data_IF_737476528045
#
_entry.id   IF_737476528045
#
_cell.length_a   1.000
_cell.length_b   1.000
_cell.length_c   1.000
_cell.angle_alpha   90.00
_cell.angle_beta   90.00
_cell.angle_gamma   90.00
#
_symmetry.space_group_name_H-M   'P 1'
#
loop_
_entity.id
_entity.type
_entity.pdbx_description
1 polymer ?
#
# COMPACT_ATOMS: atom_id res chain seq x y z
N UNK A 1 8.52 23.60 24.05
CA UNK A 1 7.70 23.54 23.08
C UNK A 1 8.13 22.10 22.60
N UNK A 2 7.19 20.86 22.47
CA UNK A 2 7.17 19.72 21.67
C UNK A 2 7.75 19.85 20.44
N UNK A 3 8.62 20.22 19.75
CA UNK A 3 8.76 19.77 18.12
C UNK A 3 8.99 18.85 17.42
N UNK A 4 8.70 17.99 17.97
CA UNK A 4 9.54 16.17 18.11
C UNK A 4 8.37 15.98 16.81
N UNK A 5 9.15 15.69 15.56
CA UNK A 5 8.08 15.18 14.56
C UNK A 5 8.68 13.51 14.83
N UNK A 6 7.06 13.41 14.63
CA UNK A 6 6.74 11.61 14.99
C UNK A 6 6.24 11.47 13.71
N UNK A 7 7.05 10.01 13.46
CA UNK A 7 6.29 9.25 11.68
C UNK A 7 5.48 8.03 12.41
N UNK A 8 3.94 8.44 11.76
CA UNK A 8 3.37 7.31 11.46
C UNK A 8 2.88 6.89 10.28
N UNK A 9 2.91 5.29 10.56
CA UNK A 9 2.26 4.41 9.51
C UNK A 9 1.16 3.74 9.76
N UNK A 10 0.64 3.59 9.16
CA UNK A 10 -1.11 2.97 8.57
C UNK A 10 -0.87 1.69 7.40
N UNK A 11 -1.75 1.02 8.01
CA UNK A 11 -1.92 -0.45 7.18
C UNK A 11 -2.84 -0.55 6.25
N UNK A 12 -2.54 -0.29 5.26
CA UNK A 12 -3.36 -0.74 3.83
C UNK A 12 -3.61 -2.00 3.51
N UNK A 13 -5.07 -2.39 3.21
CA UNK A 13 -5.52 -3.84 2.53
C UNK A 13 -5.33 -3.04 0.92
N UNK A 14 -4.55 -3.56 0.21
CA UNK A 14 -4.74 -3.83 -1.21
C UNK A 14 -5.25 -4.82 -1.76
N UNK A 15 -5.45 -4.77 -3.35
CA UNK A 15 -5.81 -6.10 -4.24
C UNK A 15 -5.18 -5.59 -5.44
N UNK A 16 -4.19 -6.95 -5.65
CA UNK A 16 -3.53 -7.02 -6.38
C UNK A 16 -4.36 -8.38 -7.07
N UNK A 17 -4.60 -8.29 -8.57
CA UNK A 17 -5.50 -9.48 -9.50
C UNK A 17 -4.14 -10.67 -9.88
N UNK A 18 -2.93 -10.21 -10.29
CA UNK A 18 -2.00 -11.11 -10.75
C UNK A 18 -0.62 -11.58 -9.38
N UNK A 19 -0.65 -11.17 -8.05
CA UNK A 19 -0.34 -11.61 -7.55
C UNK A 19 1.53 -11.40 -8.01
N UNK A 20 1.83 -10.14 -8.26
CA UNK A 20 2.55 -9.94 -8.82
C UNK A 20 3.52 -8.63 -7.95
N UNK A 21 3.09 -8.68 -7.04
CA UNK A 21 4.37 -8.05 -5.46
C UNK A 21 4.82 -9.07 -4.66
N UNK A 22 5.68 -8.68 -4.66
CA UNK A 22 6.50 -9.79 -3.48
C UNK A 22 6.69 -8.75 -2.14
N UNK A 23 6.94 -9.17 -1.11
CA UNK A 23 7.29 -9.02 0.27
C UNK A 23 8.42 -7.99 0.03
N UNK A 24 8.60 -6.72 0.54
CA UNK A 24 9.49 -5.79 0.52
C UNK A 24 9.75 -4.59 -0.87
N UNK A 25 8.65 -4.78 -2.05
CA UNK A 25 8.38 -3.98 -2.74
C UNK A 25 7.85 -2.59 -2.25
N UNK A 26 8.24 -1.79 -2.85
CA UNK A 26 7.64 -0.47 -3.06
C UNK A 26 6.67 -0.38 -3.65
N UNK A 27 5.58 -0.19 -3.33
CA UNK A 27 4.14 0.27 -4.41
C UNK A 27 3.48 0.90 -4.44
N UNK A 28 3.33 1.22 -5.63
CA UNK A 28 2.14 2.34 -5.50
C UNK A 28 0.38 2.06 -5.69
N UNK A 29 -0.49 2.41 -5.01
CA UNK A 29 -1.66 2.28 -4.67
C UNK A 29 -2.39 3.19 -4.60
N UNK A 30 -4.02 3.01 -5.49
CA UNK A 30 -4.92 4.02 -5.70
C UNK A 30 -6.41 3.33 -4.78
N UNK A 31 -7.01 4.26 -4.56
CA UNK A 31 -8.56 4.09 -4.35
C UNK A 31 -9.45 3.06 -4.88
N UNK A 32 -9.98 2.28 -4.69
CA UNK A 32 -11.40 2.17 -5.51
C UNK A 32 -12.23 1.89 -5.50
N UNK A 33 -13.93 1.57 -5.23
CA UNK A 33 -14.98 0.67 -5.09
C UNK A 33 -14.50 -0.14 -3.57
N UNK A 34 -15.19 -0.45 -2.83
CA UNK A 34 -14.83 -1.56 -1.58
C UNK A 34 -14.93 -2.74 -2.52
N UNK A 35 -14.09 -3.74 -2.89
CA UNK A 35 -13.68 -4.83 -2.95
C UNK A 35 -14.09 -5.85 -2.30
N UNK A 36 -13.57 -5.57 -0.67
CA UNK A 36 -14.47 -6.42 0.49
C UNK A 36 -14.59 -5.43 1.45
N UNK A 37 -15.21 -6.44 2.63
CA UNK A 37 -15.11 -5.37 3.97
C UNK A 37 -14.13 -4.67 4.47
N UNK A 38 -13.12 -4.76 3.66
CA UNK A 38 -12.02 -3.68 4.15
C UNK A 38 -11.29 -3.25 2.83
N UNK A 39 -11.32 -3.90 2.22
CA UNK A 39 -10.31 -3.79 1.15
C UNK A 39 -10.86 -2.27 0.12
N UNK A 40 -10.26 -1.58 0.11
CA UNK A 40 -10.79 -0.36 -0.53
C UNK A 40 -9.69 0.30 -1.40
N UNK A 41 -8.24 -0.77 -1.73
CA UNK A 41 -7.31 0.29 -2.40
C UNK A 41 -6.90 -1.07 -3.46
N UNK A 42 -6.38 -0.52 -4.86
CA UNK A 42 -5.95 -1.29 -5.72
C UNK A 42 -4.73 -1.01 -5.74
N UNK A 43 -3.62 -1.92 -6.35
CA UNK A 43 -2.36 -1.85 -6.74
C UNK A 43 -2.28 -1.29 -8.32
N UNK A 44 -1.79 -0.18 -8.66
CA UNK A 44 -1.03 0.62 -9.86
C UNK A 44 0.02 -0.11 -10.34
N UNK A 45 1.26 0.25 -9.86
CA UNK A 45 2.40 0.01 -10.16
C UNK A 45 3.31 -0.34 -9.21
N UNK A 46 4.60 -1.05 -9.61
CA UNK A 46 5.49 -1.78 -8.95
C UNK A 46 6.59 -0.66 -8.78
N UNK A 47 7.08 0.19 -7.90
CA UNK A 47 7.86 1.40 -7.99
C UNK A 47 9.75 0.66 -7.89
N UNK A 48 9.72 0.23 -6.91
CA UNK A 48 10.94 -0.48 -6.97
C UNK A 48 10.92 -1.82 -6.67
N UNK A 49 11.36 -2.99 -7.17
CA UNK A 49 11.42 -3.93 -6.51
C UNK A 49 12.50 -4.53 -5.57
N UNK A 50 12.48 -5.54 -4.56
CA UNK A 50 13.68 -5.75 -3.31
C UNK A 50 13.94 -6.72 -4.44
N UNK A 51 15.84 -6.16 -3.87
CA UNK A 51 16.86 -6.81 -4.10
C UNK A 51 16.71 -8.14 -3.61
#
# INVERSE_FOLDING_TARGET
AFHKYIMRYVKYKAHDQQNSCKVGDKVLIIESRPLSREKRWRMLEILDKAK
#
